data_IF_036330950354
#
_entry.id   IF_036330950354
#
_cell.length_a   1.000
_cell.length_b   1.000
_cell.length_c   1.000
_cell.angle_alpha   90.00
_cell.angle_beta   90.00
_cell.angle_gamma   90.00
#
_symmetry.space_group_name_H-M   'P 1'
#
loop_
_entity.id
_entity.type
_entity.pdbx_description
1 polymer ?
#
# COMPACT_ATOMS: atom_id res chain seq x y z
N UNK A 1 -2.44 -1.38 23.28
CA UNK A 1 -1.88 -1.70 21.81
C UNK A 1 -0.83 -2.72 21.86
N UNK A 2 -0.30 -3.41 22.65
CA UNK A 2 0.74 -4.04 22.90
C UNK A 2 0.81 -5.41 22.86
N UNK A 3 2.22 -6.05 21.25
CA UNK A 3 1.94 -7.46 20.69
C UNK A 3 1.41 -7.37 19.57
N UNK A 4 1.68 -6.78 18.59
CA UNK A 4 1.34 -7.62 17.16
C UNK A 4 2.64 -7.82 16.71
N UNK A 5 2.21 -9.05 16.08
CA UNK A 5 2.61 -10.20 15.09
C UNK A 5 3.50 -9.85 13.93
N UNK A 6 3.38 -8.54 13.78
CA UNK A 6 3.22 -8.22 12.56
C UNK A 6 4.62 -8.29 11.90
N UNK A 7 5.84 -7.49 12.56
CA UNK A 7 7.62 -8.01 12.65
C UNK A 7 7.74 -9.57 12.51
N UNK A 8 7.19 -10.22 13.15
CA UNK A 8 7.26 -11.90 12.45
C UNK A 8 6.99 -12.38 10.97
N UNK A 9 6.13 -11.84 10.80
CA UNK A 9 5.56 -11.93 8.98
C UNK A 9 6.74 -11.49 8.35
N UNK A 10 7.39 -10.81 8.26
CA UNK A 10 8.88 -10.09 8.18
C UNK A 10 9.88 -10.69 8.07
N UNK A 11 10.28 -11.78 9.49
CA UNK A 11 10.97 -12.76 9.41
C UNK A 11 12.40 -11.47 10.07
N UNK A 12 11.99 -10.43 10.61
CA UNK A 12 12.99 -9.31 11.54
C UNK A 12 13.96 -9.97 12.31
N UNK A 13 15.29 -9.91 12.27
CA UNK A 13 16.12 -10.32 13.29
C UNK A 13 17.73 -9.66 13.41
N UNK A 14 18.53 -9.76 14.32
CA UNK A 14 19.65 -9.22 14.19
C UNK A 14 20.54 -9.49 12.58
N UNK A 15 20.62 -10.69 12.44
CA UNK A 15 21.05 -11.52 11.23
C UNK A 15 19.98 -11.02 9.56
N UNK A 16 19.01 -10.11 9.97
CA UNK A 16 18.37 -9.48 8.62
C UNK A 16 17.02 -10.45 8.52
N UNK A 17 16.35 -11.09 7.31
CA UNK A 17 14.88 -11.19 7.10
C UNK A 17 14.98 -12.67 6.57
N UNK A 18 15.65 -13.60 6.87
CA UNK A 18 15.83 -14.59 6.41
C UNK A 18 14.41 -15.88 6.96
N UNK A 19 14.02 -15.42 7.95
CA UNK A 19 12.38 -16.27 8.33
C UNK A 19 11.39 -15.33 8.24
N UNK A 20 11.07 -14.74 7.36
CA UNK A 20 10.08 -14.15 6.48
C UNK A 20 9.90 -13.09 5.47
N UNK A 21 9.07 -13.04 5.03
CA UNK A 21 8.67 -12.18 3.44
C UNK A 21 9.34 -10.45 3.57
N UNK A 22 10.14 -10.59 4.27
CA UNK A 22 10.75 -9.10 4.05
C UNK A 22 11.74 -9.72 3.38
N UNK A 23 12.35 -8.34 2.03
CA UNK A 23 13.04 -8.85 1.37
C UNK A 23 14.76 -8.04 1.70
N UNK A 24 14.90 -8.31 2.63
CA UNK A 24 16.19 -7.69 3.53
C UNK A 24 17.04 -6.21 3.31
N UNK A 25 16.11 -5.27 2.68
CA UNK A 25 16.31 -3.98 1.84
C UNK A 25 14.91 -2.98 2.54
N UNK A 26 15.51 -1.86 2.62
CA UNK A 26 14.62 -0.88 3.22
C UNK A 26 13.36 -0.46 2.14
N UNK A 27 13.52 -0.93 0.74
CA UNK A 27 12.62 -0.70 -0.23
C UNK A 27 11.49 -1.68 -0.48
N UNK A 28 11.89 -3.06 0.40
CA UNK A 28 11.35 -4.65 0.24
C UNK A 28 10.60 -4.45 1.68
N UNK A 29 10.76 -3.96 2.68
CA UNK A 29 10.07 -4.61 3.82
C UNK A 29 9.30 -3.42 4.55
N UNK A 30 8.10 -3.09 4.21
CA UNK A 30 7.32 -2.21 4.10
C UNK A 30 5.68 -2.94 4.74
N UNK A 31 5.34 -2.30 5.27
CA UNK A 31 3.66 -2.19 5.16
C UNK A 31 2.71 -1.56 5.09
N UNK A 32 1.59 -1.88 4.73
CA UNK A 32 0.42 -0.95 4.73
C UNK A 32 -0.75 -1.59 5.30
N UNK A 33 -1.29 -1.33 6.54
CA UNK A 33 -2.46 -1.57 6.83
C UNK A 33 -4.15 -0.59 6.70
N UNK A 34 -4.57 -1.27 5.56
CA UNK A 34 -5.84 -0.72 5.17
C UNK A 34 -6.93 -1.65 5.53
N UNK A 35 -8.28 -0.70 5.81
CA UNK A 35 -9.27 -0.85 6.14
C UNK A 35 -10.45 0.17 5.95
N UNK A 36 -11.69 -0.20 5.93
CA UNK A 36 -12.99 0.66 5.45
C UNK A 36 -12.75 1.65 6.79
N UNK A 37 -13.19 2.96 6.25
CA UNK A 37 -13.54 3.83 6.59
C UNK A 37 -15.11 4.20 7.33
N UNK A 38 -15.80 4.53 8.87
CA UNK A 38 -17.23 5.25 8.98
C UNK A 38 -17.20 6.68 8.62
N UNK A 39 -16.15 7.24 8.00
CA UNK A 39 -16.46 8.89 7.69
C UNK A 39 -17.29 8.70 5.72
N UNK A 40 -17.62 9.76 5.67
CA UNK A 40 -17.99 10.08 4.13
C UNK A 40 -17.00 10.50 3.07
N UNK A 41 -15.82 11.36 3.99
CA UNK A 41 -14.65 12.03 3.26
C UNK A 41 -13.61 11.08 3.13
N UNK A 42 -13.70 9.56 3.38
CA UNK A 42 -12.91 8.55 2.59
C UNK A 42 -13.61 7.32 2.92
N UNK A 43 -12.56 6.09 1.86
CA UNK A 43 -13.51 4.98 1.32
C UNK A 43 -12.80 4.41 2.25
N UNK A 44 -11.34 4.27 2.52
CA UNK A 44 -10.74 3.62 3.20
C UNK A 44 -9.62 4.48 3.92
N UNK A 45 -9.06 3.60 5.28
CA UNK A 45 -8.04 4.03 5.45
C UNK A 45 -6.85 3.40 5.28
N UNK A 46 -5.75 4.28 5.76
CA UNK A 46 -4.04 3.56 5.16
C UNK A 46 -3.24 4.11 6.61
N UNK A 47 -2.51 3.24 6.66
CA UNK A 47 -1.62 3.54 7.71
C UNK A 47 0.07 2.40 7.40
N UNK A 48 0.72 3.74 7.27
CA UNK A 48 2.08 3.31 6.81
C UNK A 48 3.07 2.52 8.09
N UNK A 49 4.16 1.75 7.66
CA UNK A 49 4.68 0.99 8.63
C UNK A 49 6.56 0.90 7.83
N UNK A 50 6.87 1.50 8.23
CA UNK A 50 8.56 0.98 8.03
C UNK A 50 8.98 0.08 8.36
N UNK A 51 9.22 -1.32 8.24
CA UNK A 51 9.54 -2.40 9.40
C UNK A 51 11.40 -2.60 9.06
N UNK A 52 11.53 -2.69 10.22
CA UNK A 52 12.71 -2.94 10.28
C UNK A 52 13.42 -3.97 10.40
N UNK A 53 14.82 -4.10 9.23
CA UNK A 53 15.17 -5.16 8.89
C UNK A 53 16.17 -6.07 9.81
N UNK A 54 16.98 -5.09 10.49
CA UNK A 54 17.84 -5.72 12.24
C UNK A 54 17.35 -5.82 13.29
N UNK A 55 16.07 -5.51 13.09
CA UNK A 55 15.41 -5.14 14.49
C UNK A 55 13.75 -5.44 14.58
N UNK A 56 13.30 -5.70 15.67
CA UNK A 56 12.01 -6.06 15.72
C UNK A 56 11.15 -4.84 16.26
N UNK A 57 11.30 -3.81 15.05
CA UNK A 57 10.32 -2.35 15.33
C UNK A 57 9.83 -2.18 13.81
N UNK A 58 8.65 -1.50 14.19
CA UNK A 58 7.96 -0.69 13.16
C UNK A 58 8.00 0.19 13.40
N UNK A 59 8.28 1.81 12.21
CA UNK A 59 7.84 2.64 12.68
C UNK A 59 6.45 3.70 11.60
N UNK A 60 5.76 3.79 12.38
CA UNK A 60 4.93 4.22 11.91
C UNK A 60 4.62 6.20 12.00
N UNK A 61 5.94 6.46 11.93
CA UNK A 61 5.93 8.18 12.15
C UNK A 61 6.42 8.67 10.40
N UNK A 62 6.38 7.86 9.89
CA UNK A 62 6.94 7.99 8.27
C UNK A 62 5.60 7.66 6.97
N UNK A 63 5.97 8.37 6.17
CA UNK A 63 4.76 8.17 5.04
C UNK A 63 5.95 7.57 3.69
N UNK A 64 4.63 6.76 2.90
CA UNK A 64 5.28 6.44 1.66
C UNK A 64 4.55 6.41 0.65
N UNK A 65 4.85 6.97 -0.68
CA UNK A 65 3.84 7.39 -1.52
C UNK A 65 3.64 6.57 -2.18
N UNK A 66 4.78 5.86 -2.70
CA UNK A 66 4.52 4.29 -3.84
C UNK A 66 4.11 3.67 -2.79
N UNK A 67 3.54 2.65 -1.53
CA UNK A 67 2.58 2.74 -1.01
C UNK A 67 1.16 2.93 -1.12
N UNK A 68 0.96 4.12 -1.32
CA UNK A 68 -0.33 4.81 -1.27
C UNK A 68 -1.01 4.41 -2.92
N UNK A 69 0.05 4.03 -4.14
CA UNK A 69 -0.75 3.64 -5.00
C UNK A 69 -0.96 2.42 -5.07
N UNK A 70 -0.31 1.34 -4.47
CA UNK A 70 -0.71 0.38 -4.20
C UNK A 70 -2.01 -0.07 -3.40
N UNK A 71 -2.21 0.86 -2.25
CA UNK A 71 -2.82 0.82 -1.48
C UNK A 71 -4.63 1.13 -1.73
N UNK A 72 -4.48 2.46 -3.05
CA UNK A 72 -5.72 2.09 -3.87
C UNK A 72 -6.03 1.39 -5.04
N UNK A 73 -4.65 0.22 -5.56
CA UNK A 73 -5.24 -0.69 -6.14
C UNK A 73 -5.72 -1.69 -5.51
N UNK A 74 -4.87 -2.04 -4.56
CA UNK A 74 -5.80 -3.22 -3.50
C UNK A 74 -7.19 -3.19 -2.77
N UNK A 75 -7.71 -1.81 -2.92
CA UNK A 75 -8.94 -1.36 -1.93
C UNK A 75 -10.20 -1.85 -3.35
N UNK A 76 -9.73 -1.38 -4.45
CA UNK A 76 -10.63 -1.91 -5.70
C UNK A 76 -10.58 -3.63 -6.29
N UNK A 77 -9.24 -3.84 -6.47
CA UNK A 77 -9.52 -5.19 -6.22
C UNK A 77 -10.06 -6.27 -5.18
N UNK A 78 -9.87 -5.98 -4.03
CA UNK A 78 -10.72 -6.71 -2.66
C UNK A 78 -12.05 -6.24 -2.50
N UNK A 79 -12.42 -5.21 -3.63
CA UNK A 79 -13.93 -4.98 -3.52
C UNK A 79 -14.23 -3.99 -2.40
N UNK A 80 -13.81 -3.12 -1.62
CA UNK A 80 -13.45 -2.45 -0.32
C UNK A 80 -14.28 -1.07 -1.19
N UNK A 81 -13.44 -0.78 -2.65
CA UNK A 81 -14.46 0.39 -3.35
C UNK A 81 -14.93 -0.35 -4.54
N UNK A 82 -16.49 0.28 -5.12
CA UNK A 82 -16.77 -0.36 -6.10
C UNK A 82 -16.14 -0.08 -7.32
N UNK A 83 -15.61 -0.58 -8.15
CA UNK A 83 -15.48 -0.36 -9.76
C UNK A 83 -16.11 0.33 -10.54
N UNK A 84 -15.73 1.68 -10.97
CA UNK A 84 -16.37 2.49 -12.03
C UNK A 84 -15.50 2.43 -13.54
N UNK A 85 -15.77 2.19 -14.44
CA UNK A 85 -15.37 1.67 -16.33
C UNK A 85 -14.99 3.32 -16.33
N UNK A 86 -13.62 3.18 -16.68
CA UNK A 86 -12.64 4.26 -17.09
C UNK A 86 -11.17 4.53 -16.24
N UNK A 87 -12.23 5.34 -14.84
CA UNK A 87 -11.00 5.02 -13.77
C UNK A 87 -11.64 5.31 -12.65
N UNK A 88 -11.86 4.51 -11.43
CA UNK A 88 -12.15 4.33 -10.35
C UNK A 88 -11.14 5.39 -9.38
N UNK A 89 -11.72 6.00 -8.56
CA UNK A 89 -11.81 7.21 -7.70
C UNK A 89 -11.51 6.49 -6.28
N UNK A 90 -10.45 6.36 -5.46
CA UNK A 90 -10.51 5.79 -3.95
C UNK A 90 -9.82 7.11 -3.32
N UNK A 91 -10.79 7.65 -2.14
CA UNK A 91 -10.19 8.39 -1.41
C UNK A 91 -9.77 7.23 -0.21
N UNK A 92 -8.41 7.95 0.04
CA UNK A 92 -7.58 7.22 1.62
C UNK A 92 -7.35 8.12 2.64
N UNK A 93 -7.83 7.81 3.56
CA UNK A 93 -7.33 8.46 5.21
C UNK A 93 -6.64 7.93 5.32
N UNK A 94 -4.95 8.75 4.93
CA UNK A 94 -3.56 8.18 5.25
C UNK A 94 -3.69 8.74 7.10
N UNK A 95 -3.43 7.99 8.09
CA UNK A 95 -3.88 7.70 9.59
C UNK A 95 -2.31 8.54 9.78
N UNK A 96 -1.22 8.09 9.34
CA UNK A 96 0.30 8.51 9.88
C UNK A 96 -0.03 9.92 9.39
N UNK A 97 -0.45 11.06 9.05
CA UNK A 97 -0.88 12.38 8.61
C UNK A 97 -1.96 12.83 9.21
N UNK A 98 -3.38 11.95 8.76
CA UNK A 98 -4.86 12.76 9.02
C UNK A 98 -5.06 13.34 7.81
N UNK A 99 -4.72 12.85 6.70
CA UNK A 99 -4.64 13.54 5.54
C UNK A 99 -5.46 12.51 4.29
N UNK A 100 -6.80 13.04 3.59
CA UNK A 100 -7.10 12.62 2.58
C UNK A 100 -6.49 12.90 1.51
N UNK A 101 -6.09 11.33 0.54
CA UNK A 101 -5.29 11.59 -0.68
C UNK A 101 -6.67 10.85 -1.76
N UNK A 102 -6.13 10.59 -2.87
CA UNK A 102 -7.22 10.15 -3.77
C UNK A 102 -6.13 9.40 -4.46
N UNK A 103 -6.45 8.41 -5.35
CA UNK A 103 -6.04 7.40 -5.70
C UNK A 103 -6.98 7.02 -7.21
N UNK A 104 -6.09 7.02 -8.38
CA UNK A 104 -7.17 6.99 -9.43
C UNK A 104 -6.75 5.47 -9.73
N UNK A 105 -7.54 4.40 -9.86
CA UNK A 105 -7.08 2.76 -10.79
C UNK A 105 -8.01 2.66 -11.98
N UNK A 106 -7.05 2.81 -13.02
CA UNK A 106 -8.16 2.51 -14.53
C UNK A 106 -8.38 1.10 -14.59
N UNK A 107 -9.74 1.21 -15.13
CA UNK A 107 -10.79 0.00 -15.64
C UNK A 107 -11.14 0.22 -16.46
N UNK A 108 -11.61 -1.24 -17.43
CA UNK A 108 -11.82 -1.32 -18.96
C UNK A 108 -12.41 -2.38 -18.42
N UNK A 109 -13.86 -2.18 -18.90
CA UNK A 109 -14.95 -3.31 -18.86
C UNK A 109 -15.05 -4.40 -17.87
N UNK A 110 -14.99 -3.46 -16.53
CA UNK A 110 -15.27 -3.79 -15.10
C UNK A 110 -14.14 -4.93 -14.85
N UNK A 111 -12.93 -4.35 -15.54
CA UNK A 111 -11.76 -5.09 -15.04
C UNK A 111 -10.72 -3.87 -14.82
N UNK A 112 -9.38 -4.13 -13.34
CA UNK A 112 -8.68 -3.56 -13.55
C UNK A 112 -7.64 -3.72 -14.75
N UNK A 113 -7.01 -2.54 -15.08
CA UNK A 113 -6.45 -2.29 -16.37
C UNK A 113 -4.94 -2.42 -15.72
N UNK A 114 -4.32 -3.70 -15.95
CA UNK A 114 -2.35 -3.65 -15.41
C UNK A 114 -1.81 -3.22 -16.58
N UNK A 115 -1.64 -3.68 -17.51
CA UNK A 115 -1.20 -3.45 -19.04
C UNK A 115 -1.22 -1.69 -19.34
N UNK A 116 -0.29 -1.19 -19.63
CA UNK A 116 -0.13 0.16 -19.98
C UNK A 116 1.16 0.20 -21.01
N UNK A 117 1.33 1.83 -20.93
CA UNK A 117 2.88 1.90 -21.68
C UNK A 117 3.39 3.16 -20.58
N UNK A 118 2.87 3.11 -19.49
CA UNK A 118 3.54 4.17 -18.84
C UNK A 118 4.76 3.51 -18.05
N UNK A 119 5.80 4.30 -17.59
CA UNK A 119 7.24 3.90 -17.08
C UNK A 119 7.25 4.72 -15.71
N UNK A 120 8.25 4.48 -14.88
CA UNK A 120 8.30 4.81 -13.97
C UNK A 120 10.28 4.70 -13.95
N UNK A 121 10.73 5.93 -13.32
CA UNK A 121 12.50 5.33 -13.06
C UNK A 121 12.72 3.87 -11.66
N UNK A 122 13.45 3.10 -11.69
CA UNK A 122 13.00 2.09 -10.98
C UNK A 122 12.60 0.87 -11.11
N UNK A 123 11.81 0.54 -11.85
CA UNK A 123 10.79 -0.32 -12.27
C UNK A 123 11.12 -0.79 -13.68
N UNK A 124 11.46 -1.75 -14.11
CA UNK A 124 11.74 -2.74 -15.47
C UNK A 124 10.16 -2.65 -16.27
N UNK A 125 10.53 -2.34 -17.23
CA UNK A 125 9.21 -2.56 -18.29
C UNK A 125 7.84 -1.11 -18.27
N UNK A 126 6.75 -1.76 -18.71
CA UNK A 126 5.34 -0.46 -18.29
C UNK A 126 4.32 -1.37 -17.76
N UNK A 127 3.14 -0.20 -17.36
CA UNK A 127 2.49 -0.76 -16.93
C UNK A 127 1.05 0.07 -17.13
N UNK A 128 -0.12 -0.39 -16.69
CA UNK A 128 -1.59 1.05 -16.38
C UNK A 128 -0.73 1.92 -15.36
N UNK A 129 -1.14 3.40 -15.96
CA UNK A 129 -0.64 3.91 -14.81
C UNK A 129 -1.73 5.00 -13.75
N UNK A 130 -1.56 4.70 -12.66
CA UNK A 130 -2.09 4.94 -11.38
C UNK A 130 -1.53 6.39 -11.10
N UNK A 131 -2.86 7.21 -11.25
CA UNK A 131 -2.44 8.51 -10.80
C UNK A 131 -2.91 8.65 -8.93
#
# INVERSE_FOLDING_TARGET
MEGRSDFKIYGSSANGQIDGIGGGTSVTSKVAIVGMTDTNDSDIYYNFGQVGINQKSIDYNVTCGNMASAVGLYAVEEGLVKREDGETTVRILNTNTNKIMEVRVPVYQGEIKSVGDFSISGVEGTGAKIR
#
